data_IF_241064339482
#
_entry.id   IF_241064339482
#
_cell.length_a   1.000
_cell.length_b   1.000
_cell.length_c   1.000
_cell.angle_alpha   90.00
_cell.angle_beta   90.00
_cell.angle_gamma   90.00
#
_symmetry.space_group_name_H-M   'P 1'
#
loop_
_entity.id
_entity.type
_entity.pdbx_description
1 polymer ?
#
# COMPACT_ATOMS: atom_id res chain seq x y z
N UNK A 1 4.20 23.72 -10.28
CA UNK A 1 4.15 23.28 -10.32
C UNK A 1 2.94 22.82 -9.31
N UNK A 2 1.59 22.98 -8.83
CA UNK A 2 0.70 22.55 -7.96
C UNK A 2 0.07 21.00 -8.15
N UNK A 3 0.93 20.26 -7.03
CA UNK A 3 0.33 18.96 -6.28
C UNK A 3 -0.94 19.39 -6.11
N UNK A 4 -2.49 18.79 -6.57
CA UNK A 4 -3.77 18.35 -6.46
C UNK A 4 -3.38 17.58 -5.23
N UNK A 5 -4.05 17.78 -4.42
CA UNK A 5 -4.41 16.81 -2.63
C UNK A 5 -4.72 15.38 -3.34
N UNK A 6 -4.34 14.50 -2.99
CA UNK A 6 -5.16 13.17 -3.15
C UNK A 6 -5.36 12.59 -2.05
N UNK A 7 -6.37 11.61 -1.41
CA UNK A 7 -6.73 11.04 -0.38
C UNK A 7 -6.60 9.58 -0.68
N UNK A 8 -6.36 9.08 0.08
CA UNK A 8 -5.97 7.07 0.04
C UNK A 8 -6.13 6.58 1.35
N UNK A 9 -6.86 5.61 1.23
CA UNK A 9 -7.57 4.72 1.75
C UNK A 9 -7.05 3.48 1.81
N UNK A 10 -7.05 3.24 3.11
CA UNK A 10 -6.50 1.74 3.73
C UNK A 10 -7.36 0.98 4.27
N UNK A 11 -7.88 -0.48 4.42
CA UNK A 11 -8.11 -1.18 5.17
C UNK A 11 -7.63 -2.62 5.12
N UNK A 12 -8.00 -2.90 6.82
CA UNK A 12 -7.25 -4.04 7.11
C UNK A 12 -8.51 -4.90 8.12
N UNK A 13 -8.55 -5.89 8.08
CA UNK A 13 -9.39 -6.70 9.24
C UNK A 13 -8.67 -8.29 9.15
N UNK A 14 -8.28 -7.90 11.58
CA UNK A 14 -7.70 -8.90 11.79
C UNK A 14 -8.60 -9.99 12.36
N UNK A 15 -8.72 -11.04 12.67
CA UNK A 15 -8.95 -12.15 13.36
C UNK A 15 -8.10 -12.46 14.29
N UNK A 16 -8.58 -13.41 15.15
CA UNK A 16 -8.16 -13.82 16.55
C UNK A 16 -8.69 -15.05 16.39
N UNK A 17 -7.75 -15.93 15.92
CA UNK A 17 -7.85 -17.72 15.67
C UNK A 17 -7.41 -18.27 16.90
N UNK A 18 -8.08 -18.90 18.15
CA UNK A 18 -8.16 -19.54 18.92
C UNK A 18 -6.58 -18.74 20.15
N UNK A 19 -6.87 -17.54 19.78
CA UNK A 19 -5.93 -16.72 20.99
C UNK A 19 -4.32 -16.75 20.74
N UNK A 20 -4.02 -17.53 19.63
CA UNK A 20 -2.69 -18.51 19.38
C UNK A 20 -1.75 -17.55 18.04
N UNK A 21 -3.05 -17.12 16.99
CA UNK A 21 -2.94 -17.00 15.64
C UNK A 21 -3.89 -15.66 15.91
N UNK A 22 -3.11 -14.71 14.82
CA UNK A 22 -3.51 -13.42 14.54
C UNK A 22 -3.84 -13.71 13.16
N UNK A 23 -4.93 -13.28 12.24
CA UNK A 23 -5.06 -13.35 10.70
C UNK A 23 -5.48 -12.33 10.30
N UNK A 24 -4.72 -11.89 9.07
CA UNK A 24 -5.13 -10.65 9.08
C UNK A 24 -5.09 -10.14 7.30
N UNK A 25 -6.03 -9.75 6.84
CA UNK A 25 -6.27 -9.21 5.27
C UNK A 25 -6.81 -7.96 4.96
N UNK A 26 -5.86 -7.27 4.41
CA UNK A 26 -5.86 -5.85 4.14
C UNK A 26 -5.65 -5.43 2.54
N UNK A 27 -6.22 -4.63 2.01
CA UNK A 27 -5.96 -3.85 0.84
C UNK A 27 -5.61 -2.37 1.15
N UNK A 28 -4.29 -1.88 0.40
CA UNK A 28 -3.75 -0.57 0.28
C UNK A 28 -4.55 0.11 -0.99
N UNK A 29 -4.68 1.04 -0.89
CA UNK A 29 -5.13 1.91 -2.21
C UNK A 29 -6.60 1.55 -2.61
N UNK A 30 -7.83 1.49 -1.87
CA UNK A 30 -8.97 0.91 -1.29
C UNK A 30 -9.62 1.44 -2.77
N UNK A 31 -9.53 2.73 -2.98
CA UNK A 31 -10.26 3.43 -3.67
C UNK A 31 -9.69 3.65 -5.16
N UNK A 32 -8.44 2.73 -5.44
CA UNK A 32 -8.00 2.84 -6.38
C UNK A 32 -7.34 4.14 -7.33
N UNK A 33 -6.98 5.35 -6.61
CA UNK A 33 -5.96 6.37 -7.01
C UNK A 33 -5.16 5.93 -7.68
N UNK A 34 -4.87 6.58 -9.24
CA UNK A 34 -3.50 6.60 -9.36
C UNK A 34 -2.91 7.10 -8.90
N UNK A 35 -0.97 7.35 -8.54
CA UNK A 35 -0.75 7.93 -8.10
C UNK A 35 -0.40 9.08 -9.09
N UNK A 36 0.28 10.58 -8.67
CA UNK A 36 0.43 11.66 -9.72
C UNK A 36 1.60 11.56 -10.02
N UNK A 37 2.04 10.85 -11.62
CA UNK A 37 2.99 10.95 -12.45
C UNK A 37 4.12 12.41 -12.44
N UNK A 38 4.74 12.71 -11.07
CA UNK A 38 5.41 14.22 -11.31
C UNK A 38 6.34 13.88 -12.08
N UNK A 39 6.57 14.56 -13.06
CA UNK A 39 7.56 14.85 -14.01
C UNK A 39 7.55 13.91 -15.61
N UNK A 40 5.80 14.39 -16.12
CA UNK A 40 5.93 14.14 -18.03
C UNK A 40 6.77 14.69 -18.35
N UNK A 41 7.56 15.91 -17.75
CA UNK A 41 8.27 17.26 -18.72
C UNK A 41 9.98 16.98 -17.74
N UNK A 42 10.12 15.71 -17.17
CA UNK A 42 11.39 15.63 -16.30
C UNK A 42 12.07 14.58 -16.71
N UNK A 43 11.98 14.03 -18.19
CA UNK A 43 13.01 13.38 -19.45
C UNK A 43 14.42 13.45 -19.50
N UNK A 44 14.44 14.87 -19.32
CA UNK A 44 16.16 15.96 -19.57
C UNK A 44 16.84 16.01 -19.15
N UNK A 45 16.23 15.61 -17.45
CA UNK A 45 16.98 16.03 -16.21
C UNK A 45 17.18 14.82 -15.27
N UNK A 46 17.25 13.52 -15.85
CA UNK A 46 18.37 11.80 -15.15
C UNK A 46 17.74 11.46 -14.25
N UNK A 47 16.05 11.96 -14.11
CA UNK A 47 14.96 11.13 -13.87
C UNK A 47 14.12 10.92 -14.50
N UNK A 48 14.00 9.62 -14.60
CA UNK A 48 13.03 8.89 -15.92
C UNK A 48 11.59 8.35 -14.99
N UNK A 49 10.45 8.91 -14.64
CA UNK A 49 9.95 8.83 -13.71
C UNK A 49 8.83 7.99 -13.93
N UNK A 50 8.93 6.60 -15.08
CA UNK A 50 8.52 5.70 -16.02
C UNK A 50 8.59 4.48 -15.23
N UNK A 51 10.03 4.57 -14.46
CA UNK A 51 10.91 3.80 -14.02
C UNK A 51 10.02 3.21 -12.47
N UNK A 52 9.76 4.11 -12.28
CA UNK A 52 8.70 3.92 -10.63
C UNK A 52 7.72 3.27 -11.14
N UNK A 53 7.70 2.16 -10.61
CA UNK A 53 6.36 1.54 -10.80
C UNK A 53 5.20 2.48 -9.74
N UNK A 54 4.08 2.89 -10.28
CA UNK A 54 3.02 3.34 -10.06
C UNK A 54 2.38 2.16 -9.37
N UNK A 55 2.72 1.81 -7.87
CA UNK A 55 1.64 0.95 -7.11
C UNK A 55 0.62 1.04 -7.02
N UNK A 56 -0.30 0.39 -7.34
CA UNK A 56 -1.75 0.40 -7.15
C UNK A 56 -2.39 0.45 -6.29
N UNK A 57 -3.44 -0.53 -6.14
CA UNK A 57 -4.31 -0.98 -5.30
C UNK A 57 -4.12 -2.48 -4.93
N UNK A 58 -3.33 -2.60 -3.75
CA UNK A 58 -2.12 -4.22 -3.32
C UNK A 58 -3.40 -4.50 -2.09
N UNK A 59 -3.49 -5.77 -2.79
CA UNK A 59 -3.92 -6.79 -1.14
C UNK A 59 -3.07 -7.56 -0.73
N UNK A 60 -2.64 -7.63 0.59
CA UNK A 60 -1.93 -8.54 1.05
C UNK A 60 -2.92 -9.31 2.65
N UNK A 61 -2.02 -10.66 2.50
CA UNK A 61 -2.68 -11.40 3.86
C UNK A 61 -1.08 -11.49 4.74
N UNK A 62 -1.31 -11.42 6.36
CA UNK A 62 -0.54 -11.79 6.91
C UNK A 62 -0.99 -12.80 8.07
N UNK A 63 -0.28 -13.46 8.42
CA UNK A 63 -0.49 -15.17 9.55
C UNK A 63 0.74 -14.52 10.34
N UNK A 64 0.19 -14.37 12.01
CA UNK A 64 0.97 -14.32 13.10
C UNK A 64 0.86 -15.08 14.06
N UNK A 65 2.08 -15.56 14.45
CA UNK A 65 1.78 -16.75 15.95
C UNK A 65 1.91 -15.61 17.21
N UNK A 66 1.81 -16.25 18.17
CA UNK A 66 1.87 -15.54 19.45
C UNK A 66 2.37 -16.92 20.05
N UNK A 67 3.70 -16.26 20.11
CA UNK A 67 4.94 -17.58 21.04
C UNK A 67 4.76 -17.12 22.76
N UNK A 68 3.51 -17.90 23.15
CA UNK A 68 3.61 -17.33 25.02
C UNK A 68 4.66 -17.96 25.46
N UNK A 69 5.58 -18.05 26.05
CA UNK A 69 6.58 -18.55 26.56
C UNK A 69 6.33 -19.17 27.90
N UNK A 70 5.91 -20.30 28.16
CA UNK A 70 6.06 -20.96 29.67
C UNK A 70 6.57 -20.41 30.83
#
# INVERSE_FOLDING_TARGET
MKLESRHYFDAAATFAIKGRFDFTLGVNNLTKRRPSLLGADQIQANTQPSLYDVLGRRFFVTLSAKLTRP
#
